data_IF_982623002147
#
_entry.id   IF_982623002147
#
_cell.length_a   1.000
_cell.length_b   1.000
_cell.length_c   1.000
_cell.angle_alpha   90.00
_cell.angle_beta   90.00
_cell.angle_gamma   90.00
#
_symmetry.space_group_name_H-M   'P 1'
#
loop_
_entity.id
_entity.type
_entity.pdbx_description
1 polymer ?
#
# COMPACT_ATOMS: atom_id res chain seq x y z
N UNK A 1 22.75 -17.61 -11.38
CA UNK A 1 22.64 -18.69 -11.31
C UNK A 1 21.06 -19.78 -11.30
N UNK A 2 21.19 -20.54 -12.35
CA UNK A 2 19.81 -20.98 -12.34
C UNK A 2 19.39 -22.29 -11.90
N UNK A 3 20.63 -22.74 -11.18
CA UNK A 3 20.20 -23.54 -9.81
C UNK A 3 19.90 -23.05 -8.45
N UNK A 4 19.19 -22.88 -7.70
CA UNK A 4 19.13 -22.82 -6.21
C UNK A 4 20.27 -23.06 -5.22
N UNK A 5 20.80 -23.98 -5.49
CA UNK A 5 21.66 -24.95 -4.63
C UNK A 5 23.00 -24.46 -5.39
N UNK A 6 23.16 -24.47 -6.06
CA UNK A 6 24.32 -23.76 -6.31
C UNK A 6 24.35 -21.89 -6.10
N UNK A 7 23.26 -21.54 -6.06
CA UNK A 7 23.57 -20.27 -5.38
C UNK A 7 23.76 -19.74 -4.16
N UNK A 8 22.96 -21.00 -3.23
CA UNK A 8 23.05 -21.31 -1.70
C UNK A 8 24.53 -21.13 -1.70
N UNK A 9 25.12 -22.01 -2.08
CA UNK A 9 26.39 -22.74 -1.76
C UNK A 9 27.30 -21.72 -1.97
N UNK A 10 27.39 -20.68 -3.05
CA UNK A 10 28.25 -19.55 -3.52
C UNK A 10 28.19 -18.54 -2.66
N UNK A 11 27.16 -18.15 -1.33
CA UNK A 11 26.81 -17.08 -0.46
C UNK A 11 27.80 -17.36 0.43
N UNK A 12 28.58 -16.20 1.28
CA UNK A 12 29.31 -15.98 2.31
C UNK A 12 27.88 -16.06 3.29
N UNK A 13 28.64 -17.30 4.58
CA UNK A 13 28.29 -16.96 5.72
C UNK A 13 27.64 -16.49 6.69
N UNK A 14 27.17 -15.47 7.52
CA UNK A 14 25.80 -15.73 7.76
C UNK A 14 25.43 -15.39 6.02
N UNK A 15 24.35 -16.59 5.64
CA UNK A 15 23.59 -15.68 4.17
C UNK A 15 22.44 -15.08 4.10
N UNK A 16 22.29 -13.88 3.80
CA UNK A 16 21.04 -13.58 3.54
C UNK A 16 20.49 -13.71 1.79
N UNK A 17 18.68 -13.91 2.10
CA UNK A 17 18.69 -14.34 1.05
C UNK A 17 17.24 -13.21 1.08
N UNK A 18 17.08 -12.48 -0.08
CA UNK A 18 15.44 -11.95 -0.53
C UNK A 18 15.07 -13.05 -1.66
N UNK A 19 13.80 -12.67 -1.20
CA UNK A 19 12.83 -13.79 -2.08
C UNK A 19 12.22 -12.23 -2.21
N UNK A 20 11.89 -12.24 -3.89
CA UNK A 20 10.92 -11.61 -4.73
C UNK A 20 10.16 -12.50 -5.83
N UNK A 21 9.56 -13.00 -5.52
CA UNK A 21 8.11 -13.81 -5.91
C UNK A 21 6.74 -13.97 -5.91
N UNK A 22 5.81 -14.58 -6.04
CA UNK A 22 4.48 -14.38 -5.97
C UNK A 22 4.45 -14.83 -4.60
N UNK A 23 3.31 -14.14 -4.13
CA UNK A 23 3.04 -14.50 -2.66
C UNK A 23 2.33 -16.02 -2.51
N UNK A 24 2.03 -16.38 -1.05
CA UNK A 24 1.29 -17.57 -1.20
C UNK A 24 2.04 -19.10 -1.73
N UNK A 25 1.57 -20.16 -2.41
CA UNK A 25 2.05 -20.94 -2.59
C UNK A 25 3.86 -21.26 -3.39
N UNK A 26 3.91 -19.99 -4.10
CA UNK A 26 4.86 -19.92 -4.94
C UNK A 26 6.33 -19.22 -3.57
N UNK A 27 5.98 -18.48 -2.58
CA UNK A 27 6.66 -18.31 -1.52
C UNK A 27 6.53 -19.65 -0.66
N UNK A 28 6.19 -20.28 -0.52
CA UNK A 28 5.90 -21.30 0.47
C UNK A 28 6.95 -22.52 -0.16
N UNK A 29 6.66 -22.77 -1.42
CA UNK A 29 7.21 -24.20 -2.07
C UNK A 29 9.22 -23.27 -2.67
N UNK A 30 9.52 -22.32 -2.55
CA UNK A 30 11.10 -22.12 -2.09
C UNK A 30 11.38 -21.75 -0.96
N UNK A 31 10.96 -21.20 -0.12
CA UNK A 31 11.32 -21.61 1.52
C UNK A 31 11.17 -22.85 1.81
N UNK A 32 10.22 -24.06 1.47
CA UNK A 32 10.78 -25.13 1.54
C UNK A 32 11.94 -26.06 0.67
N UNK A 33 11.91 -25.54 -0.59
CA UNK A 33 13.30 -25.82 -1.11
C UNK A 33 14.27 -25.11 -0.35
N UNK A 34 14.60 -24.57 0.06
CA UNK A 34 15.78 -24.08 0.69
C UNK A 34 16.26 -24.10 1.97
N UNK A 35 15.27 -24.63 3.02
CA UNK A 35 15.38 -24.43 4.52
C UNK A 35 16.45 -25.23 4.58
N UNK A 36 16.36 -26.25 3.81
CA UNK A 36 17.68 -27.83 4.16
C UNK A 36 19.02 -27.55 3.97
N UNK A 37 18.72 -26.31 2.84
CA UNK A 37 20.55 -25.59 2.37
C UNK A 37 20.98 -25.04 3.12
N UNK A 38 19.71 -23.93 4.65
CA UNK A 38 20.63 -22.80 5.44
C UNK A 38 21.09 -23.48 6.01
N UNK A 39 21.98 -22.53 7.03
CA UNK A 39 22.40 -22.57 8.50
C UNK A 39 22.24 -21.52 9.87
N UNK A 40 21.86 -22.56 10.87
CA UNK A 40 21.74 -21.51 12.21
C UNK A 40 22.60 -20.00 11.34
N UNK A 41 21.80 -19.28 11.89
CA UNK A 41 21.97 -17.60 11.39
C UNK A 41 21.66 -16.99 10.29
N UNK A 42 21.61 -17.86 9.23
CA UNK A 42 21.08 -17.52 8.06
C UNK A 42 19.70 -16.45 8.23
N UNK A 43 19.04 -15.83 6.88
CA UNK A 43 17.98 -14.89 6.82
C UNK A 43 17.88 -15.41 5.98
N UNK A 44 16.30 -15.46 5.76
CA UNK A 44 15.13 -15.12 4.82
C UNK A 44 14.58 -14.06 5.03
N UNK A 45 14.47 -13.26 3.56
CA UNK A 45 13.77 -12.17 3.99
C UNK A 45 12.70 -12.12 2.71
N UNK A 46 11.20 -12.05 2.90
CA UNK A 46 9.94 -12.65 2.18
C UNK A 46 9.50 -10.98 1.58
N UNK A 47 10.02 -10.50 0.82
CA UNK A 47 9.74 -9.45 -0.38
C UNK A 47 8.57 -9.29 -1.31
N UNK A 48 7.64 -10.39 -1.01
CA UNK A 48 7.01 -10.14 -1.76
C UNK A 48 5.41 -9.44 -1.10
N UNK A 49 4.39 -9.97 -2.18
CA UNK A 49 3.18 -8.73 -1.64
C UNK A 49 1.89 -10.36 -0.29
N UNK A 50 3.41 -11.14 0.54
CA UNK A 50 2.70 -11.91 0.74
C UNK A 50 1.43 -11.42 1.97
N UNK A 51 0.17 -12.52 2.61
CA UNK A 51 -0.23 -12.61 3.35
C UNK A 51 0.62 -12.15 4.76
N UNK A 52 0.05 -11.52 5.66
CA UNK A 52 0.48 -11.39 7.10
C UNK A 52 0.66 -12.95 8.14
N UNK A 53 -0.16 -13.52 8.14
CA UNK A 53 -0.34 -14.86 8.82
C UNK A 53 0.39 -15.87 7.80
N UNK A 54 0.85 -15.86 6.83
CA UNK A 54 1.77 -16.74 6.01
C UNK A 54 3.08 -16.49 6.42
N UNK A 55 3.32 -15.49 6.78
CA UNK A 55 4.73 -14.70 7.01
C UNK A 55 4.80 -14.94 8.42
N UNK A 56 3.77 -14.97 9.18
CA UNK A 56 4.20 -15.61 10.67
C UNK A 56 4.33 -16.99 10.95
N UNK A 57 3.45 -17.79 10.60
CA UNK A 57 3.65 -19.36 9.77
C UNK A 57 5.51 -19.82 9.26
N UNK A 58 5.90 -19.08 8.16
CA UNK A 58 6.67 -19.21 7.46
C UNK A 58 7.93 -18.71 8.18
N UNK A 59 8.26 -17.32 9.24
CA UNK A 59 8.89 -17.13 10.27
C UNK A 59 8.87 -18.57 11.53
N UNK A 60 7.40 -19.02 11.82
CA UNK A 60 7.68 -19.78 13.52
C UNK A 60 8.36 -21.47 12.29
N UNK A 61 7.90 -21.78 11.77
CA UNK A 61 8.80 -22.45 10.78
C UNK A 61 10.34 -22.73 10.43
N UNK A 62 10.68 -21.53 9.90
CA UNK A 62 12.41 -21.69 10.28
C UNK A 62 13.01 -21.12 11.42
N UNK A 63 12.60 -20.61 12.39
CA UNK A 63 12.89 -20.22 13.79
C UNK A 63 12.96 -21.74 14.20
N UNK A 64 12.29 -22.73 14.19
CA UNK A 64 12.48 -23.95 14.78
C UNK A 64 13.94 -24.62 14.05
N UNK A 65 14.43 -24.40 13.00
CA UNK A 65 15.54 -24.57 12.91
C UNK A 65 16.77 -23.30 12.95
N UNK A 66 16.69 -22.76 13.69
CA UNK A 66 17.48 -21.42 14.12
C UNK A 66 17.94 -20.55 12.46
N UNK A 67 16.91 -20.11 11.61
CA UNK A 67 17.10 -19.52 10.62
C UNK A 67 15.91 -18.65 10.93
N UNK A 68 16.57 -17.31 10.76
CA UNK A 68 16.27 -16.10 10.86
C UNK A 68 14.82 -15.57 9.71
N UNK A 69 14.31 -14.91 10.37
CA UNK A 69 12.77 -14.49 9.05
C UNK A 69 12.67 -13.44 9.13
N UNK A 70 11.98 -12.87 7.83
CA UNK A 70 11.62 -11.00 7.97
C UNK A 70 10.37 -11.49 6.74
N UNK A 71 9.50 -11.04 6.91
CA UNK A 71 8.25 -10.16 6.11
C UNK A 71 8.61 -8.67 5.82
N UNK A 72 8.83 -8.22 4.42
CA UNK A 72 8.91 -7.27 4.22
C UNK A 72 8.27 -6.76 3.01
N UNK A 73 7.11 -5.87 3.25
CA UNK A 73 6.16 -5.10 2.65
C UNK A 73 7.21 -4.09 1.78
N UNK A 74 6.80 -4.37 0.86
CA UNK A 74 7.62 -3.15 -0.20
C UNK A 74 6.98 -2.27 -1.14
N UNK A 75 6.43 -1.14 -1.28
CA UNK A 75 5.30 -0.21 -1.71
C UNK A 75 6.22 0.52 -3.17
N UNK A 76 5.85 1.09 -4.21
CA UNK A 76 5.98 1.88 -5.34
C UNK A 76 5.82 1.47 -6.62
N UNK A 77 5.70 0.39 -6.89
CA UNK A 77 6.00 -0.48 -8.11
C UNK A 77 6.73 0.06 -9.05
N UNK A 78 7.51 0.15 -10.19
CA UNK A 78 8.38 0.05 -10.90
C UNK A 78 8.78 1.20 -10.55
N UNK A 79 8.10 2.80 -10.30
CA UNK A 79 9.02 3.83 -9.89
C UNK A 79 9.75 3.88 -8.65
N UNK A 80 9.36 3.12 -7.85
CA UNK A 80 9.42 2.46 -5.99
C UNK A 80 11.07 2.01 -7.01
N UNK A 81 10.67 1.11 -7.27
CA UNK A 81 11.81 -0.06 -8.06
C UNK A 81 13.05 0.54 -8.18
N UNK A 82 13.17 1.64 -8.86
CA UNK A 82 14.12 2.09 -9.53
C UNK A 82 14.82 3.56 -8.68
N UNK A 83 14.03 4.29 -7.95
CA UNK A 83 14.02 5.52 -7.15
C UNK A 83 14.18 5.59 -5.64
N UNK A 84 13.79 4.35 -4.90
CA UNK A 84 13.65 3.72 -3.37
C UNK A 84 12.29 3.57 -2.99
N UNK A 85 11.97 2.33 -3.15
CA UNK A 85 10.42 1.97 -2.40
C UNK A 85 10.28 2.76 -0.59
N UNK A 86 9.04 2.53 -0.74
CA UNK A 86 8.97 2.33 0.95
C UNK A 86 8.93 0.67 1.44
N UNK A 87 9.78 0.66 3.00
CA UNK A 87 9.82 -0.81 3.22
C UNK A 87 9.14 -1.08 4.16
N UNK A 88 8.62 -1.69 4.52
CA UNK A 88 8.08 -2.20 5.74
C UNK A 88 8.65 -3.23 6.11
N UNK A 89 9.27 -3.73 7.53
CA UNK A 89 10.05 -4.76 7.88
C UNK A 89 9.22 -5.24 9.12
N UNK A 90 9.11 -6.58 8.92
CA UNK A 90 8.61 -7.28 10.46
C UNK A 90 9.46 -8.15 10.77
N UNK A 91 9.85 -8.29 11.67
CA UNK A 91 11.04 -8.96 12.47
C UNK A 91 10.57 -9.34 14.09
N UNK A 92 11.18 -10.39 14.42
CA UNK A 92 11.33 -11.11 16.03
C UNK A 92 12.94 -10.95 16.80
N UNK A 93 13.55 -11.44 15.35
CA UNK A 93 15.44 -11.27 16.20
C UNK A 93 15.95 -9.75 15.88
N UNK A 94 17.16 -10.07 16.53
CA UNK A 94 17.74 -8.73 16.81
C UNK A 94 18.53 -8.34 15.10
N UNK A 95 17.96 -7.25 14.42
CA UNK A 95 18.52 -7.15 12.62
C UNK A 95 19.63 -6.42 12.91
N UNK A 96 21.03 -6.48 12.40
CA UNK A 96 22.56 -6.16 12.61
C UNK A 96 22.00 -4.70 11.64
N UNK A 97 23.15 -3.90 12.62
CA UNK A 97 23.12 -2.73 12.02
C UNK A 97 23.40 -2.14 10.44
N UNK A 98 23.91 -3.10 9.95
CA UNK A 98 24.54 -3.50 8.33
C UNK A 98 23.35 -3.87 7.71
N UNK A 99 22.26 -4.91 8.18
CA UNK A 99 21.18 -4.84 6.80
C UNK A 99 20.55 -3.51 7.48
N UNK A 100 20.13 -2.98 8.45
CA UNK A 100 18.97 -1.56 8.82
C UNK A 100 19.59 -0.59 7.50
N UNK A 101 21.02 -0.17 7.73
CA UNK A 101 21.99 0.63 7.02
C UNK A 101 21.61 0.09 5.11
N UNK A 102 21.75 -0.81 4.82
CA UNK A 102 21.82 -1.23 3.39
C UNK A 102 20.17 -1.48 2.85
N UNK A 103 19.30 -1.81 4.16
CA UNK A 103 17.47 -1.26 3.29
C UNK A 103 16.86 -0.04 3.89
N UNK A 104 18.01 0.67 4.37
CA UNK A 104 17.45 2.43 4.80
C UNK A 104 18.21 2.26 3.20
N UNK A 105 19.39 2.76 2.73
CA UNK A 105 20.23 3.00 1.80
C UNK A 105 19.19 2.94 0.28
N UNK A 106 18.50 1.55 0.34
CA UNK A 106 17.55 1.46 -0.75
C UNK A 106 16.08 2.25 -0.69
N UNK A 107 15.69 2.62 0.63
CA UNK A 107 14.73 2.77 0.98
C UNK A 107 14.38 3.94 -0.16
N UNK A 108 12.93 4.67 -0.33
CA UNK A 108 12.73 6.46 -0.61
C UNK A 108 13.26 6.87 0.21
N UNK A 109 13.59 8.45 0.03
CA UNK A 109 14.15 9.62 1.31
C UNK A 109 13.21 10.60 0.83
N UNK A 110 12.79 11.49 2.00
CA UNK A 110 11.72 12.15 1.98
C UNK A 110 12.90 13.36 3.16
N UNK A 111 12.55 13.34 4.15
CA UNK A 111 13.17 14.26 4.99
C UNK A 111 13.63 13.11 5.99
N UNK A 112 13.36 12.05 5.94
CA UNK A 112 13.82 10.64 6.76
C UNK A 112 14.06 9.68 5.95
N UNK A 113 14.13 8.41 5.92
CA UNK A 113 14.04 7.29 5.27
C UNK A 113 12.95 6.92 5.35
N UNK A 114 12.20 5.99 4.00
CA UNK A 114 10.98 5.39 4.05
C UNK A 114 10.65 4.16 4.54
N UNK A 115 11.64 3.98 5.64
CA UNK A 115 11.64 2.80 6.23
C UNK A 115 11.27 2.48 7.04
N UNK A 116 10.49 1.39 7.20
CA UNK A 116 9.99 1.33 9.19
C UNK A 116 9.88 -0.36 9.29
N UNK A 117 10.35 -0.63 10.65
CA UNK A 117 10.92 -1.89 11.55
C UNK A 117 9.62 -2.01 12.93
N UNK A 118 9.22 -3.12 12.34
CA UNK A 118 7.40 -3.44 13.25
C UNK A 118 8.26 -5.09 14.19
N UNK A 119 7.93 -5.08 15.20
CA UNK A 119 8.18 -6.69 15.85
C UNK A 119 7.21 -7.31 15.16
N UNK A 120 7.21 -8.70 14.94
CA UNK A 120 6.48 -9.70 14.77
C UNK A 120 7.53 -9.91 13.02
N UNK A 121 7.33 -11.12 12.47
CA UNK A 121 7.66 -11.95 11.24
C UNK A 121 6.77 -11.09 10.61
N UNK A 122 5.16 -11.09 10.47
CA UNK A 122 4.57 -10.83 9.88
C UNK A 122 3.90 -8.96 9.58
N UNK A 123 4.93 -8.22 10.56
CA UNK A 123 3.97 -7.05 10.69
C UNK A 123 4.38 -6.18 9.83
N UNK A 124 5.27 -6.42 9.01
CA UNK A 124 5.75 -5.21 7.79
C UNK A 124 4.60 -5.61 6.60
N UNK A 125 4.03 -7.11 6.49
CA UNK A 125 3.19 -7.27 5.17
C UNK A 125 1.42 -7.07 6.06
N UNK A 126 1.77 -6.88 7.11
CA UNK A 126 0.42 -6.55 7.59
C UNK A 126 0.30 -4.89 7.59
N UNK A 127 1.17 -3.79 7.70
CA UNK A 127 1.49 -2.71 7.13
C UNK A 127 1.43 -2.31 5.74
N UNK A 128 1.96 -3.27 4.92
CA UNK A 128 1.85 -3.15 3.71
C UNK A 128 0.05 -3.79 3.17
N UNK A 129 -0.51 -4.24 3.48
CA UNK A 129 -1.88 -4.83 3.37
C UNK A 129 -3.01 -3.70 3.32
N UNK A 130 -2.65 -3.11 4.65
CA UNK A 130 -3.36 -2.02 5.30
C UNK A 130 -2.95 -0.72 4.21
N UNK A 131 -2.01 -0.30 4.01
CA UNK A 131 -1.76 0.30 2.97
C UNK A 131 -2.32 0.31 1.69
N UNK A 132 -2.52 -1.05 1.00
CA UNK A 132 -3.11 -1.44 0.28
C UNK A 132 -4.57 -1.50 0.17
N UNK A 133 -5.02 -1.37 1.34
CA UNK A 133 -6.70 -1.08 1.34
C UNK A 133 -6.69 0.32 1.57
N UNK A 134 -6.12 1.01 2.00
CA UNK A 134 -6.13 2.68 1.84
C UNK A 134 -5.78 3.03 0.38
N UNK A 135 -5.05 2.47 -0.17
CA UNK A 135 -4.93 3.13 -1.66
C UNK A 135 -6.27 2.70 -2.15
N UNK A 136 -6.72 1.30 -2.11
CA UNK A 136 -8.01 1.25 -3.24
C UNK A 136 -9.37 2.41 -2.67
N UNK A 137 -9.30 2.23 -1.22
CA UNK A 137 -10.40 3.62 -0.85
C UNK A 137 -10.22 4.54 -1.72
N UNK A 138 -8.79 5.61 -1.85
CA UNK A 138 -8.03 6.65 -2.64
C UNK A 138 -8.74 6.42 -4.13
N UNK A 139 -8.35 5.60 -4.45
CA UNK A 139 -8.82 5.15 -6.13
C UNK A 139 -9.96 5.39 -6.39
N UNK A 140 -10.91 4.57 -5.17
CA UNK A 140 -12.32 4.78 -6.10
C UNK A 140 -12.81 5.96 -5.18
N UNK A 141 -12.33 6.75 -4.42
CA UNK A 141 -13.07 8.16 -4.49
C UNK A 141 -12.32 9.18 -5.58
N UNK A 142 -11.29 8.56 -5.66
CA UNK A 142 -10.83 9.57 -7.41
C UNK A 142 -11.76 9.21 -9.01
N UNK A 143 -12.03 7.76 -8.59
CA UNK A 143 -12.91 7.51 -9.85
C UNK A 143 -14.63 7.82 -9.75
N UNK A 144 -14.99 8.20 -8.42
CA UNK A 144 -15.93 8.86 -8.35
C UNK A 144 -16.22 10.16 -8.52
N UNK A 145 -15.19 10.99 -7.95
CA UNK A 145 -15.22 12.43 -8.29
C UNK A 145 -15.25 12.63 -9.60
N UNK A 146 -14.27 11.76 -10.50
CA UNK A 146 -14.13 11.62 -12.03
C UNK A 146 -15.49 11.64 -12.79
N UNK A 147 -16.53 10.39 -12.13
CA UNK A 147 -17.38 10.25 -12.92
C UNK A 147 -18.50 11.26 -12.40
N UNK A 148 -18.28 12.14 -11.22
CA UNK A 148 -19.44 12.87 -11.36
C UNK A 148 -18.91 14.26 -11.71
N UNK A 149 -17.89 14.82 -12.11
CA UNK A 149 -17.63 15.47 -12.95
C UNK A 149 -17.86 15.42 -14.64
N UNK A 150 -17.68 14.22 -14.87
CA UNK A 150 -18.03 13.58 -16.46
C UNK A 150 -19.37 13.73 -16.75
N UNK A 151 -20.41 13.31 -15.68
CA UNK A 151 -21.86 13.60 -15.32
C UNK A 151 -22.37 14.59 -16.05
N UNK A 152 -21.64 15.92 -15.37
CA UNK A 152 -21.94 17.30 -15.45
C UNK A 152 -21.42 17.89 -16.42
N UNK A 153 -20.67 17.17 -17.64
CA UNK A 153 -20.36 17.38 -19.09
C UNK A 153 -18.83 17.87 -19.30
N UNK A 154 -18.63 17.94 -18.14
CA UNK A 154 -16.80 18.51 -17.93
C UNK A 154 -16.36 17.69 -18.80
N UNK A 155 -14.98 18.20 -19.60
CA UNK A 155 -14.01 17.74 -20.49
C UNK A 155 -12.95 16.41 -19.65
N UNK A 156 -12.17 16.21 -20.23
CA UNK A 156 -11.11 15.20 -19.97
C UNK A 156 -10.20 16.47 -19.14
N UNK A 157 -9.82 17.31 -19.83
CA UNK A 157 -8.99 18.87 -19.55
C UNK A 157 -9.67 19.46 -18.54
N UNK A 158 -11.06 19.81 -18.18
CA UNK A 158 -11.35 20.54 -17.14
C UNK A 158 -11.49 19.64 -15.81
N UNK A 159 -11.87 18.16 -15.93
CA UNK A 159 -11.31 17.15 -14.79
C UNK A 159 -10.38 17.37 -14.37
N UNK A 160 -8.90 17.21 -15.51
CA UNK A 160 -7.67 17.30 -14.96
C UNK A 160 -6.99 18.74 -14.16
N UNK A 161 -7.81 19.56 -15.20
CA UNK A 161 -7.72 20.84 -14.22
C UNK A 161 -7.93 20.82 -12.72
N UNK A 162 -9.31 20.26 -12.41
CA UNK A 162 -9.90 20.10 -11.45
C UNK A 162 -9.02 19.66 -10.07
N UNK A 163 -8.13 18.01 -10.48
CA UNK A 163 -7.17 17.61 -10.06
C UNK A 163 -5.80 18.99 -9.63
N UNK A 164 -5.31 18.98 -11.03
CA UNK A 164 -4.17 20.03 -10.72
C UNK A 164 -4.70 21.04 -9.60
N UNK A 165 -5.48 21.45 -9.65
CA UNK A 165 -5.79 22.53 -8.38
C UNK A 165 -5.70 22.33 -6.99
N UNK A 166 -6.25 20.66 -6.89
CA UNK A 166 -5.91 20.53 -5.50
C UNK A 166 -4.84 20.74 -4.81
N UNK A 167 -3.31 20.51 -6.04
CA UNK A 167 -1.68 20.58 -5.69
C UNK A 167 -1.86 21.97 -5.21
N UNK A 168 -2.45 23.53 -5.22
CA UNK A 168 -2.20 24.07 -5.00
C UNK A 168 -2.81 24.48 -3.56
N UNK A 169 -4.23 24.08 -3.17
CA UNK A 169 -4.75 23.73 -1.72
C UNK A 169 -3.67 22.52 -1.00
N UNK A 170 -2.83 22.16 -0.95
CA UNK A 170 -2.42 21.75 -0.23
C UNK A 170 -2.65 20.25 -0.19
N UNK A 171 -3.78 19.71 -1.16
CA UNK A 171 -4.23 18.60 -1.00
C UNK A 171 -3.96 17.37 -1.47
N UNK A 172 -2.91 17.45 -2.50
CA UNK A 172 -2.63 16.73 -3.85
C UNK A 172 -2.15 15.03 -3.00
N UNK A 173 -2.22 14.73 -3.77
CA UNK A 173 -1.37 13.15 -3.24
C UNK A 173 -0.82 12.30 -5.11
N UNK A 174 0.20 11.54 -4.71
CA UNK A 174 0.91 11.02 -6.11
C UNK A 174 -0.90 10.18 -6.88
N UNK A 175 -1.49 9.41 -6.71
CA UNK A 175 -2.48 9.29 -7.14
C UNK A 175 -3.22 10.34 -8.02
N UNK A 176 -3.61 11.55 -7.33
CA UNK A 176 -4.36 12.30 -8.24
C UNK A 176 -3.51 13.17 -9.10
N UNK A 177 -1.89 13.31 -8.98
CA UNK A 177 -1.44 13.66 -9.66
C UNK A 177 -0.98 12.60 -10.78
N UNK A 178 -1.33 11.91 -10.80
CA UNK A 178 -1.09 10.29 -12.09
C UNK A 178 -2.25 10.50 -12.71
N UNK A 179 -3.62 11.01 -12.56
CA UNK A 179 -4.51 10.62 -12.49
C UNK A 179 -5.01 12.05 -13.44
N UNK A 180 -4.60 13.28 -13.28
CA UNK A 180 -4.56 14.37 -14.06
C UNK A 180 -3.67 14.55 -15.15
N UNK A 181 -2.40 13.80 -15.17
CA UNK A 181 -1.76 13.14 -16.22
C UNK A 181 -2.32 12.46 -17.20
N UNK A 182 -3.28 11.39 -16.65
CA UNK A 182 -3.50 10.28 -17.64
C UNK A 182 -4.78 10.69 -18.34
N UNK A 183 -5.97 11.75 -17.77
CA UNK A 183 -6.53 12.35 -18.61
C UNK A 183 -6.28 13.42 -19.17
N UNK A 184 -5.29 13.41 -19.37
CA UNK A 184 -4.89 14.23 -20.75
C UNK A 184 -3.66 13.70 -21.90
N UNK A 185 -3.80 12.53 -21.38
CA UNK A 185 -2.62 11.77 -22.36
C UNK A 185 -3.58 11.13 -23.72
N UNK A 186 -3.01 11.20 -24.92
CA UNK A 186 -3.96 10.94 -26.02
C UNK A 186 -2.22 9.85 -26.76
N UNK A 187 -3.16 9.59 -27.97
CA UNK A 187 -2.88 8.45 -29.06
C UNK A 187 -3.42 8.86 -30.34
N UNK A 188 -2.65 9.39 -31.24
CA UNK A 188 -3.26 9.37 -32.23
C UNK A 188 -4.88 10.54 -32.42
N UNK A 189 -5.10 11.61 -31.64
CA UNK A 189 -5.99 12.53 -31.15
C UNK A 189 -7.13 11.64 -30.18
N UNK A 190 -7.06 10.18 -29.73
CA UNK A 190 -7.83 9.09 -29.13
C UNK A 190 -7.05 9.32 -27.50
N UNK A 191 -8.18 9.76 -26.29
CA UNK A 191 -7.75 9.50 -24.85
C UNK A 191 -7.96 8.62 -24.53
N UNK A 192 -6.11 8.06 -24.20
CA UNK A 192 -5.95 6.72 -23.44
C UNK A 192 -6.97 6.09 -22.89
N UNK A 193 -7.55 6.91 -22.07
CA UNK A 193 -8.34 6.43 -21.13
C UNK A 193 -9.64 5.79 -21.84
N UNK A 194 -10.00 6.59 -23.11
CA UNK A 194 -11.21 5.80 -23.20
C UNK A 194 -10.79 4.03 -24.12
N UNK A 195 -9.51 4.36 -23.99
CA UNK A 195 -9.54 2.95 -24.49
C UNK A 195 -8.80 1.33 -23.34
N UNK A 196 -8.58 2.39 -22.27
CA UNK A 196 -8.18 1.19 -21.53
C UNK A 196 -9.90 0.74 -20.73
N UNK A 197 -9.44 -0.65 -20.56
CA UNK A 197 -10.85 -1.60 -19.85
C UNK A 197 -11.56 -1.19 -18.75
N UNK A 198 -12.79 -0.88 -18.87
CA UNK A 198 -13.21 -0.68 -17.97
C UNK A 198 -13.79 -1.13 -16.73
N UNK A 199 -12.57 -2.46 -15.91
CA UNK A 199 -12.57 -2.74 -15.05
C UNK A 199 -11.39 -2.83 -14.46
N UNK A 200 -11.37 -3.53 -13.12
CA UNK A 200 -10.15 -2.93 -11.82
C UNK A 200 -9.38 -4.33 -12.10
N UNK A 201 -8.38 -5.42 -11.63
CA UNK A 201 -8.41 -6.35 -11.42
C UNK A 201 -7.68 -6.57 -10.43
N UNK A 202 -7.89 -7.68 -9.48
CA UNK A 202 -7.72 -7.59 -7.68
C UNK A 202 -6.69 -8.30 -8.01
N UNK A 203 -5.26 -7.82 -7.07
CA UNK A 203 -4.21 -9.03 -6.66
C UNK A 203 -4.68 -9.67 -5.69
N UNK A 204 -5.65 -9.42 -4.59
CA UNK A 204 -6.11 -10.22 -3.67
C UNK A 204 -5.89 -9.11 -2.27
N UNK A 205 -4.76 -7.97 -2.05
CA UNK A 205 -4.47 -7.28 -0.86
C UNK A 205 -5.77 -6.77 -0.42
N UNK A 206 -6.46 -6.00 -1.73
CA UNK A 206 -7.79 -4.91 -0.96
C UNK A 206 -8.57 -6.19 -0.46
N UNK A 207 -8.85 -7.86 -0.64
CA UNK A 207 -9.26 -8.63 -0.36
C UNK A 207 -8.95 -9.05 1.28
N UNK A 208 -8.01 -8.62 1.54
CA UNK A 208 -6.83 -9.37 2.49
C UNK A 208 -7.31 -8.18 3.63
N UNK A 209 -7.36 -7.43 3.50
CA UNK A 209 -7.49 -6.32 4.56
C UNK A 209 -9.23 -5.64 5.06
N UNK A 210 -9.69 -6.25 3.95
CA UNK A 210 -11.67 -6.29 4.42
C UNK A 210 -11.51 -7.70 5.23
N UNK A 211 -11.09 -8.52 5.29
CA UNK A 211 -11.38 -9.86 5.73
C UNK A 211 -10.45 -10.00 7.26
N UNK A 212 -9.18 -8.81 7.36
CA UNK A 212 -8.92 -8.93 8.22
C UNK A 212 -9.81 -8.22 9.49
N UNK A 213 -9.83 -6.62 8.65
CA UNK A 213 -10.68 -6.14 9.07
C UNK A 213 -12.22 -6.41 9.83
N UNK A 214 -12.84 -7.34 9.13
CA UNK A 214 -14.24 -7.95 9.65
C UNK A 214 -13.57 -9.07 10.78
N UNK A 215 -12.55 -9.68 11.07
CA UNK A 215 -11.76 -10.75 11.75
C UNK A 215 -11.18 -9.90 13.08
N UNK A 216 -10.85 -8.66 12.84
CA UNK A 216 -10.31 -7.67 14.08
C UNK A 216 -11.57 -6.75 14.53
N UNK A 217 -12.79 -6.66 14.45
CA UNK A 217 -13.95 -6.15 14.65
C UNK A 217 -13.65 -4.98 14.61
N UNK A 218 -12.86 -4.46 13.21
CA UNK A 218 -12.68 -2.71 13.08
C UNK A 218 -13.47 -2.11 12.04
N UNK A 219 -14.34 -1.47 11.79
CA UNK A 219 -14.85 -1.27 10.73
C UNK A 219 -13.99 -0.16 9.85
N UNK A 220 -14.33 -0.53 8.68
CA UNK A 220 -13.62 -0.08 7.71
C UNK A 220 -14.53 -0.24 6.51
N UNK A 221 -15.73 0.99 6.44
CA UNK A 221 -16.02 0.95 5.37
C UNK A 221 -15.66 1.42 3.99
N UNK A 222 -15.06 2.44 4.10
CA UNK A 222 -14.34 3.15 2.87
C UNK A 222 -13.75 2.37 2.12
N UNK A 223 -12.83 1.63 2.88
CA UNK A 223 -12.11 0.44 2.22
C UNK A 223 -13.19 -0.48 1.61
N UNK A 224 -13.99 -1.66 2.30
CA UNK A 224 -14.64 -2.17 1.82
C UNK A 224 -15.59 -1.81 0.81
N UNK A 225 -16.16 -0.39 0.82
CA UNK A 225 -16.83 0.17 -0.53
C UNK A 225 -16.24 0.12 -1.84
N UNK A 226 -14.91 0.40 -1.89
CA UNK A 226 -13.82 0.43 -2.66
C UNK A 226 -13.54 -1.08 -2.80
N UNK A 227 -13.37 -1.88 -2.47
CA UNK A 227 -12.90 -3.71 -2.52
C UNK A 227 -14.52 -4.12 -3.70
N UNK A 228 -15.99 -3.59 -2.75
CA UNK A 228 -16.86 -4.13 -3.52
C UNK A 228 -17.25 -3.77 -4.70
N UNK A 229 -16.50 -1.84 -5.37
CA UNK A 229 -17.26 -1.50 -6.39
C UNK A 229 -15.81 -2.17 -7.41
N UNK A 230 -14.81 -2.61 -7.16
CA UNK A 230 -13.95 -3.25 -8.03
C UNK A 230 -14.45 -4.58 -8.22
N UNK A 231 -14.91 -5.42 -7.15
CA UNK A 231 -15.84 -6.54 -7.17
C UNK A 231 -16.70 -6.99 -8.63
N UNK A 232 -17.50 -5.77 -8.53
CA UNK A 232 -18.35 -5.10 -9.08
C UNK A 232 -17.97 -5.15 -10.60
N UNK A 233 -17.08 -3.56 -10.88
CA UNK A 233 -16.66 -3.70 -12.27
C UNK A 233 -16.29 -4.73 -12.81
N UNK A 234 -15.83 -6.49 -12.47
CA UNK A 234 -15.39 -6.84 -12.99
C UNK A 234 -16.93 -7.84 -13.88
N UNK A 235 -18.30 -7.37 -13.23
CA UNK A 235 -19.74 -8.31 -13.51
C UNK A 235 -20.42 -7.47 -14.78
N UNK A 236 -19.28 -6.68 -15.13
CA UNK A 236 -20.41 -5.86 -16.16
C UNK A 236 -21.30 -6.39 -17.27
N UNK A 237 -21.17 -7.62 -17.55
CA UNK A 237 -22.41 -7.88 -18.20
C UNK A 237 -24.04 -7.46 -18.08
N UNK A 238 -24.15 -7.18 -16.79
CA UNK A 238 -25.32 -6.80 -16.25
C UNK A 238 -25.63 -5.56 -16.23
N UNK A 239 -24.75 -4.57 -16.44
CA UNK A 239 -24.99 -3.18 -16.51
C UNK A 239 -25.96 -2.26 -17.50
N UNK A 240 -27.04 -2.11 -17.15
CA UNK A 240 -27.62 -1.02 -18.20
C UNK A 240 -26.93 0.28 -18.08
N UNK A 241 -26.63 0.96 -19.28
CA UNK A 241 -25.74 2.45 -19.05
C UNK A 241 -26.86 3.68 -18.52
N UNK A 242 -27.22 3.74 -16.88
CA UNK A 242 -28.55 4.48 -16.54
C UNK A 242 -28.15 6.12 -16.88
N UNK A 243 -28.09 6.92 -18.05
CA UNK A 243 -28.00 8.52 -18.09
C UNK A 243 -28.76 9.02 -17.23
N UNK A 244 -28.12 9.03 -15.70
CA UNK A 244 -28.07 10.62 -14.93
C UNK A 244 -27.43 11.46 -14.89
N UNK A 245 -27.99 12.32 -15.69
CA UNK A 245 -27.53 13.76 -15.32
C UNK A 245 -27.37 14.00 -14.16
N UNK A 246 -26.11 14.79 -13.75
CA UNK A 246 -25.89 15.67 -12.42
C UNK A 246 -25.26 16.65 -12.33
N UNK A 247 -25.60 17.88 -12.18
CA UNK A 247 -25.41 19.14 -12.10
C UNK A 247 -24.58 18.97 -11.01
N UNK A 248 -23.25 19.65 -11.00
CA UNK A 248 -22.42 19.93 -9.64
C UNK A 248 -22.28 20.90 -9.34
N UNK A 249 -22.88 21.32 -8.13
CA UNK A 249 -22.96 22.55 -7.37
C UNK A 249 -22.09 23.26 -6.97
N UNK A 250 -20.95 22.74 -6.87
CA UNK A 250 -19.99 23.32 -6.44
C UNK A 250 -18.41 22.25 -6.54
N UNK A 251 -17.09 23.20 -7.20
CA UNK A 251 -16.15 22.04 -7.39
C UNK A 251 -15.31 21.94 -6.00
N UNK A 252 -15.49 23.03 -5.11
CA UNK A 252 -14.98 23.39 -4.07
C UNK A 252 -15.88 22.07 -2.73
N UNK A 253 -17.01 21.85 -3.05
CA UNK A 253 -17.91 20.97 -2.00
C UNK A 253 -16.70 19.54 -2.76
N UNK A 254 -16.56 19.32 -3.83
CA UNK A 254 -16.27 18.21 -4.68
C UNK A 254 -14.40 18.14 -3.81
N UNK A 255 -14.00 18.69 -3.65
CA UNK A 255 -12.52 19.12 -2.98
C UNK A 255 -12.42 18.28 -1.51
N UNK A 256 -13.50 19.08 -0.62
CA UNK A 256 -14.32 18.81 0.64
C UNK A 256 -14.51 17.40 0.80
N UNK A 257 -15.08 16.86 0.01
CA UNK A 257 -15.88 15.69 0.10
C UNK A 257 -14.42 14.66 -0.40
N UNK A 258 -13.32 14.66 -1.42
CA UNK A 258 -12.50 14.05 -2.03
C UNK A 258 -11.63 13.78 -0.43
N UNK A 259 -10.96 14.61 -0.04
CA UNK A 259 -10.20 15.15 1.30
C UNK A 259 -10.78 14.63 2.08
N UNK A 260 -11.86 14.87 2.83
CA UNK A 260 -12.57 14.27 3.80
C UNK A 260 -12.72 12.72 3.74
N UNK A 261 -12.81 12.28 2.61
CA UNK A 261 -13.58 10.46 1.87
C UNK A 261 -11.57 10.49 2.67
N UNK A 262 -10.67 10.90 1.96
CA UNK A 262 -9.21 10.12 2.03
C UNK A 262 -8.75 10.59 3.53
N UNK A 263 -9.28 11.64 4.41
CA UNK A 263 -8.95 11.42 5.86
C UNK A 263 -9.41 10.30 6.79
N UNK A 264 -11.10 9.94 5.88
CA UNK A 264 -11.53 9.17 6.48
C UNK A 264 -11.15 7.77 6.49
N UNK A 265 -10.43 7.32 5.19
CA UNK A 265 -10.23 6.05 4.74
C UNK A 265 -8.49 5.89 5.42
N UNK A 266 -7.89 6.76 5.94
CA UNK A 266 -6.29 6.76 5.80
C UNK A 266 -6.61 6.29 8.08
N UNK A 267 -7.92 6.74 8.39
CA UNK A 267 -8.14 6.55 9.71
C UNK A 267 -8.63 5.20 9.59
N UNK A 268 -8.98 4.50 9.31
CA UNK A 268 -9.83 3.79 9.06
C UNK A 268 -8.66 2.43 9.09
N UNK A 269 -7.74 2.58 8.43
CA UNK A 269 -6.22 2.12 8.39
C UNK A 269 -5.57 2.24 9.36
N UNK A 270 -5.73 3.10 10.12
CA UNK A 270 -4.65 3.21 11.23
C UNK A 270 -5.32 3.07 12.38
N UNK A 271 -6.30 2.13 12.16
CA UNK A 271 -7.21 1.92 13.45
C UNK A 271 -7.48 0.48 13.66
N UNK A 272 -7.30 0.24 12.36
CA UNK A 272 -6.59 -1.47 12.04
C UNK A 272 -5.92 -2.00 12.31
N UNK A 273 -4.39 -1.00 12.24
CA UNK A 273 -2.82 -1.00 12.51
C UNK A 273 -3.14 -1.35 14.52
N UNK A 274 -3.57 -0.47 14.90
CA UNK A 274 -3.45 -0.26 16.49
C UNK A 274 -4.51 -1.33 17.29
N UNK A 275 -5.20 -1.95 16.39
CA UNK A 275 -6.31 -3.22 17.01
C UNK A 275 -5.34 -4.08 16.57
N UNK A 276 -4.42 -4.46 15.91
CA UNK A 276 -3.68 -5.75 15.72
C UNK A 276 -2.26 -5.42 16.24
N UNK A 277 -1.60 -4.14 16.47
CA UNK A 277 -0.27 -4.13 16.85
C UNK A 277 -0.17 -3.74 17.92
N UNK A 278 0.10 -3.69 19.49
CA UNK A 278 -0.04 -3.22 20.88
C UNK A 278 1.37 -2.50 20.19
N UNK A 279 0.70 -1.01 21.02
CA UNK A 279 1.93 -0.24 20.71
C UNK A 279 2.91 0.52 19.74
N UNK A 280 1.85 0.67 18.70
CA UNK A 280 2.71 1.10 17.35
C UNK A 280 2.94 2.46 17.76
N UNK A 281 4.00 2.93 16.93
CA UNK A 281 4.81 3.77 17.02
C UNK A 281 4.05 4.66 15.33
N UNK A 282 2.93 5.38 15.59
CA UNK A 282 2.64 5.90 14.47
C UNK A 282 3.13 6.89 13.68
N UNK A 283 3.98 7.28 14.05
CA UNK A 283 5.14 7.97 13.48
C UNK A 283 6.17 7.48 12.41
N UNK A 284 6.70 6.63 13.16
CA UNK A 284 6.96 5.57 11.98
C UNK A 284 6.56 5.03 10.79
N UNK A 285 5.26 5.00 10.83
CA UNK A 285 4.04 4.39 9.96
C UNK A 285 3.89 5.20 9.11
N UNK A 286 3.39 6.59 9.62
CA UNK A 286 3.34 7.50 8.73
C UNK A 286 4.26 8.06 7.90
N UNK A 287 5.76 8.70 8.43
CA UNK A 287 6.78 8.56 7.77
C UNK A 287 7.36 7.40 6.58
N UNK A 288 7.44 5.69 7.07
CA UNK A 288 7.14 5.68 6.00
C UNK A 288 6.26 5.10 4.86
N UNK A 289 5.28 5.79 4.72
CA UNK A 289 4.61 6.32 3.73
C UNK A 289 4.44 7.95 2.99
N UNK A 290 5.50 8.27 3.15
CA UNK A 290 5.20 9.61 3.23
C UNK A 290 6.50 10.03 1.59
N UNK A 291 6.81 8.66 1.20
CA UNK A 291 8.05 8.50 -0.18
C UNK A 291 7.99 7.00 -0.72
N UNK A 292 7.98 7.23 -1.91
CA UNK A 292 8.29 5.62 -2.60
C UNK A 292 6.80 4.77 -2.62
N UNK A 293 5.33 5.33 -1.79
CA UNK A 293 5.18 4.41 -2.19
C UNK A 293 3.93 5.15 -2.82
N UNK A 294 2.55 4.48 -3.04
CA UNK A 294 1.45 4.69 -4.07
C UNK A 294 0.66 6.17 -3.21
N UNK A 295 0.28 5.60 -1.77
CA UNK A 295 -0.49 6.52 -1.13
C UNK A 295 0.40 7.63 -0.78
N UNK A 296 1.23 8.16 -0.92
CA UNK A 296 2.45 9.24 -0.79
C UNK A 296 1.59 10.79 -1.12
N UNK A 297 1.34 11.53 -0.11
CA UNK A 297 0.73 12.55 0.11
C UNK A 297 0.58 13.75 1.35
N UNK A 298 0.67 14.91 1.00
CA UNK A 298 1.02 15.80 1.73
C UNK A 298 -0.18 15.40 2.97
N UNK A 299 -1.09 14.82 3.16
CA UNK A 299 -2.27 14.60 4.57
C UNK A 299 -1.04 13.44 5.36
N UNK A 300 -0.50 13.07 4.56
CA UNK A 300 0.47 12.03 5.55
C UNK A 300 1.24 12.79 6.29
N UNK A 301 2.14 14.17 6.16
CA UNK A 301 2.65 15.19 6.67
C UNK A 301 2.01 15.42 7.94
N UNK A 302 0.82 16.23 7.82
CA UNK A 302 -0.14 16.74 8.34
C UNK A 302 -0.63 15.86 9.47
N UNK A 303 -0.87 14.65 9.02
CA UNK A 303 -1.49 13.47 10.44
C UNK A 303 0.33 13.14 11.16
N UNK A 304 1.39 12.98 10.42
CA UNK A 304 2.87 12.80 11.21
C UNK A 304 2.72 14.13 12.64
N UNK A 305 2.45 15.12 11.82
CA UNK A 305 2.64 16.91 12.76
C UNK A 305 1.76 15.98 13.84
N UNK A 306 0.49 15.49 13.34
CA UNK A 306 -0.81 15.69 15.16
C UNK A 306 -0.13 14.12 15.89
N UNK A 307 0.25 13.01 15.23
CA UNK A 307 0.74 11.89 15.99
C UNK A 307 1.93 12.27 16.75
N UNK A 308 2.91 13.10 16.14
CA UNK A 308 4.15 13.84 17.14
C UNK A 308 3.68 14.60 18.49
N UNK A 309 2.49 15.40 18.27
CA UNK A 309 2.02 16.26 19.74
C UNK A 309 1.31 15.13 20.34
N UNK A 310 0.42 14.70 19.28
CA UNK A 310 -0.63 13.16 20.40
C UNK A 310 -0.01 12.44 21.23
N UNK A 311 -0.80 12.45 22.91
CA UNK A 311 -0.78 10.97 23.26
C UNK A 311 -1.70 10.34 22.97
N UNK A 312 -3.15 10.51 22.46
CA UNK A 312 -3.90 9.78 21.91
C UNK A 312 -4.38 10.25 20.41
N UNK A 313 -3.34 9.57 19.46
CA UNK A 313 -3.38 10.23 18.37
C UNK A 313 -5.02 10.24 17.52
N UNK A 314 -5.44 8.62 17.41
CA UNK A 314 -6.27 7.86 17.28
C UNK A 314 -7.55 8.66 17.91
N UNK A 315 -7.64 8.66 19.31
CA UNK A 315 -8.92 9.76 19.89
C UNK A 315 -8.86 11.39 19.45
N UNK A 316 -7.67 12.13 19.26
CA UNK A 316 -8.31 13.22 18.69
C UNK A 316 -8.58 13.21 17.07
N UNK A 317 -8.21 12.31 16.18
CA UNK A 317 -8.64 12.33 14.75
C UNK A 317 -9.88 12.03 14.75
N UNK A 318 -10.91 11.44 15.52
CA UNK A 318 -12.31 11.55 15.78
C UNK A 318 -13.19 12.58 16.21
N UNK A 319 -12.01 13.56 16.40
CA UNK A 319 -13.34 14.99 17.31
C UNK A 319 -12.99 15.95 16.31
#
# INVERSE_FOLDING_TARGET
HTDVNNLINSLSKPRTILLMVPSGKATKDVIEKIKDLLDEGDLVIDGGNSFYLDSEENGLALEQKKIKFMGMGVSGGEEGARNGPAIMVGYKNKISEDLKNTLSAISAKTDQDCIGFYEGYGSGHFIKMVHNGIEYAEMQLIAEIYEILRRSKKTNEEIANFFDNLKEENRSSYLIEITSKILRQKKDEVYVLDEIKPFASNKGTGKLTVETSLNLKVPTPSIYAAYDARVQSNNKNDWEEINIESEVTSEIDLSNCLYFGRVASMIQGLELIAKHMVNIDFGIVLNNWMGGCIIRSNLLKELNVVSSASKDFLGDLKL
#
